data_IF_850248398480
#
_entry.id   IF_850248398480
#
_cell.length_a   1.000
_cell.length_b   1.000
_cell.length_c   1.000
_cell.angle_alpha   90.00
_cell.angle_beta   90.00
_cell.angle_gamma   90.00
#
_symmetry.space_group_name_H-M   'P 1'
#
loop_
_entity.id
_entity.type
_entity.pdbx_description
1 polymer ?
#
# COMPACT_ATOMS: atom_id res chain seq x y z
N UNK A 1 -19.80 -3.42 -23.28
CA UNK A 1 -19.73 -3.27 -21.71
C UNK A 1 -19.11 -4.24 -21.42
N UNK A 2 -18.39 -2.96 -20.06
CA UNK A 2 -17.43 -3.39 -19.65
C UNK A 2 -17.68 -4.93 -18.47
N UNK A 3 -17.02 -5.72 -18.38
CA UNK A 3 -17.52 -7.22 -17.39
C UNK A 3 -17.12 -6.53 -16.04
N UNK A 4 -18.17 -6.91 -15.66
CA UNK A 4 -18.20 -7.02 -13.95
C UNK A 4 -17.73 -7.60 -13.36
N UNK A 5 -16.45 -7.14 -12.48
CA UNK A 5 -15.28 -8.13 -12.18
C UNK A 5 -16.30 -9.01 -10.52
N UNK A 6 -15.58 -9.85 -10.36
CA UNK A 6 -16.13 -10.83 -9.41
C UNK A 6 -16.78 -10.16 -8.20
N UNK A 7 -16.05 -9.07 -7.35
CA UNK A 7 -16.58 -8.21 -6.15
C UNK A 7 -17.79 -7.57 -7.12
N UNK A 8 -18.35 -6.75 -7.92
CA UNK A 8 -19.10 -6.49 -8.67
C UNK A 8 -20.44 -7.14 -8.82
N UNK A 9 -19.43 -8.29 -9.07
CA UNK A 9 -20.88 -9.42 -9.16
C UNK A 9 -21.43 -9.71 -8.08
N UNK A 10 -20.68 -10.02 -6.59
CA UNK A 10 -20.91 -10.27 -5.20
C UNK A 10 -21.77 -9.33 -4.64
N UNK A 11 -21.17 -8.13 -4.97
CA UNK A 11 -22.62 -7.02 -4.89
C UNK A 11 -23.47 -7.15 -5.12
N UNK A 12 -23.49 -6.93 -6.87
CA UNK A 12 -24.79 -6.95 -7.60
C UNK A 12 -26.28 -8.41 -6.90
N UNK A 13 -25.13 -9.62 -6.28
CA UNK A 13 -25.71 -10.68 -6.41
C UNK A 13 -26.72 -10.34 -4.64
N UNK A 14 -25.50 -10.13 -3.37
CA UNK A 14 -26.28 -9.19 -1.85
C UNK A 14 -26.84 -8.30 -1.99
N UNK A 15 -27.15 -7.62 -2.72
CA UNK A 15 -27.71 -6.53 -3.54
C UNK A 15 -28.86 -6.61 -4.28
N UNK A 16 -29.45 -7.51 -5.01
CA UNK A 16 -30.30 -7.98 -5.80
C UNK A 16 -31.28 -8.75 -4.57
N UNK A 17 -30.56 -9.48 -3.62
CA UNK A 17 -31.32 -10.37 -2.62
C UNK A 17 -31.77 -9.97 -1.48
N UNK A 18 -31.45 -8.74 -1.61
CA UNK A 18 -31.95 -7.79 0.13
C UNK A 18 -33.00 -7.18 -0.57
N UNK A 19 -33.18 -7.09 -2.07
CA UNK A 19 -34.50 -6.28 -2.70
C UNK A 19 -35.42 -7.75 -3.08
N UNK A 20 -34.88 -8.61 -3.60
CA UNK A 20 -36.42 -10.10 -3.48
C UNK A 20 -36.96 -9.74 -1.95
N UNK A 21 -36.18 -9.68 -0.96
CA UNK A 21 -36.82 -9.18 0.42
C UNK A 21 -37.80 -8.40 0.02
N UNK A 22 -37.88 -7.08 -0.12
CA UNK A 22 -38.76 -6.02 -0.56
C UNK A 22 -39.75 -5.93 -1.32
N UNK A 23 -39.18 -6.69 -2.99
CA UNK A 23 -39.82 -6.88 -4.04
C UNK A 23 -40.96 -8.76 -3.68
N UNK A 24 -42.15 -8.54 -3.31
CA UNK A 24 -42.29 -9.68 -2.58
C UNK A 24 -43.08 -10.20 -3.59
N UNK A 25 -42.70 -10.15 -5.16
CA UNK A 25 -43.01 -10.98 -6.12
C UNK A 25 -42.39 -11.29 -7.48
N UNK A 26 -40.48 -10.63 -7.25
CA UNK A 26 -39.80 -10.94 -8.02
C UNK A 26 -39.74 -10.57 -9.52
N UNK A 27 -40.61 -9.63 -9.72
CA UNK A 27 -40.44 -9.14 -10.94
C UNK A 27 -39.46 -7.82 -10.88
N UNK A 28 -38.30 -7.79 -10.14
CA UNK A 28 -37.73 -6.54 -10.39
C UNK A 28 -38.55 -5.05 -10.38
N UNK A 29 -39.35 -5.22 -9.79
CA UNK A 29 -40.04 -3.54 -9.80
C UNK A 29 -40.85 -3.66 -8.54
N UNK A 30 -40.56 -2.29 -8.19
CA UNK A 30 -41.43 -2.20 -6.39
C UNK A 30 -42.57 -0.71 -6.86
N UNK A 31 -43.45 -0.98 -6.15
CA UNK A 31 -44.25 0.14 -5.73
C UNK A 31 -43.86 1.24 -5.60
N UNK A 32 -43.64 2.63 -5.87
CA UNK A 32 -43.38 3.77 -5.84
C UNK A 32 -43.11 4.38 -4.55
N UNK A 33 -44.92 4.62 -4.24
CA UNK A 33 -45.44 4.31 -2.79
C UNK A 33 -44.60 3.69 -1.79
N UNK A 34 -44.57 2.32 -1.97
CA UNK A 34 -44.03 1.53 -0.83
C UNK A 34 -42.44 2.13 -1.01
N UNK A 35 -41.91 1.95 -2.07
CA UNK A 35 -40.22 2.08 -2.10
C UNK A 35 -40.18 3.43 -1.62
N UNK A 36 -40.95 4.76 -1.39
CA UNK A 36 -40.74 5.92 -0.89
C UNK A 36 -41.14 5.96 0.50
N UNK A 37 -42.04 5.03 1.21
CA UNK A 37 -42.53 4.77 2.33
C UNK A 37 -41.04 4.15 3.06
N UNK A 38 -40.70 3.35 2.34
CA UNK A 38 -39.56 2.46 3.02
C UNK A 38 -38.26 3.62 3.40
N UNK A 39 -38.20 4.71 2.10
CA UNK A 39 -36.93 5.29 2.49
C UNK A 39 -37.07 6.77 3.24
N UNK A 40 -38.61 7.27 3.44
CA UNK A 40 -38.90 8.12 4.71
C UNK A 40 -38.94 7.93 5.63
N UNK A 41 -38.90 6.39 6.02
CA UNK A 41 -38.56 5.94 7.47
C UNK A 41 -37.34 6.44 8.15
N UNK A 42 -36.33 6.23 6.96
CA UNK A 42 -34.96 6.55 7.57
C UNK A 42 -34.31 7.76 8.03
N UNK A 43 -35.67 8.61 7.95
CA UNK A 43 -35.33 9.89 8.05
C UNK A 43 -33.95 11.10 7.94
N UNK A 44 -33.77 10.98 6.77
CA UNK A 44 -33.11 12.39 6.34
C UNK A 44 -33.12 13.47 5.29
N UNK A 45 -32.72 14.71 5.33
CA UNK A 45 -32.96 15.73 4.02
C UNK A 45 -32.15 14.78 2.52
N UNK A 46 -31.69 14.17 2.92
CA UNK A 46 -30.85 13.51 1.50
C UNK A 46 -32.13 12.30 1.37
N UNK A 47 -32.37 11.68 1.99
CA UNK A 47 -34.05 10.83 0.85
C UNK A 47 -34.98 11.67 -0.12
N UNK A 48 -35.24 12.99 0.39
CA UNK A 48 -36.18 13.85 -0.38
C UNK A 48 -35.26 14.21 -1.35
N UNK A 49 -33.89 13.84 -1.82
CA UNK A 49 -33.03 14.45 -2.45
C UNK A 49 -33.03 13.62 -3.68
N UNK A 50 -32.97 12.14 -3.50
CA UNK A 50 -32.68 10.93 -3.69
C UNK A 50 -34.19 10.71 -4.11
N UNK A 51 -35.25 10.78 -4.08
CA UNK A 51 -36.80 10.69 -4.80
C UNK A 51 -36.60 11.59 -5.65
N UNK A 52 -36.75 12.85 -5.45
CA UNK A 52 -36.69 13.55 -6.57
C UNK A 52 -35.09 13.22 -7.65
N UNK A 53 -34.02 12.68 -7.68
CA UNK A 53 -33.69 12.18 -8.61
C UNK A 53 -33.92 11.24 -9.42
N UNK A 54 -34.84 10.15 -8.78
CA UNK A 54 -35.06 8.90 -9.18
C UNK A 54 -36.68 9.06 -10.01
N UNK A 55 -37.38 10.40 -9.35
CA UNK A 55 -38.44 11.01 -10.36
C UNK A 55 -38.03 11.28 -11.97
N UNK A 56 -36.61 12.36 -11.45
CA UNK A 56 -36.28 13.20 -12.79
C UNK A 56 -35.39 12.55 -13.69
N UNK A 57 -34.55 11.30 -13.48
CA UNK A 57 -33.73 10.59 -14.29
C UNK A 57 -34.49 9.25 -14.90
N UNK A 58 -36.08 9.72 -14.85
CA UNK A 58 -37.19 8.55 -15.25
C UNK A 58 -36.21 7.00 -14.85
N UNK A 59 -36.42 6.68 -13.91
CA UNK A 59 -36.78 5.33 -13.40
C UNK A 59 -38.15 5.14 -12.73
N UNK A 60 -38.67 5.70 -12.92
CA UNK A 60 -40.17 5.46 -12.12
C UNK A 60 -40.99 5.55 -13.54
N UNK A 61 -41.78 4.52 -14.10
CA UNK A 61 -42.74 4.14 -14.82
C UNK A 61 -44.20 3.41 -14.52
N UNK A 62 -45.00 3.76 -14.90
CA UNK A 62 -46.52 3.70 -14.30
C UNK A 62 -46.36 3.18 -12.72
N UNK A 63 -45.87 4.20 -12.14
CA UNK A 63 -46.00 3.93 -10.68
C UNK A 63 -44.68 2.87 -10.21
N UNK A 64 -43.99 2.66 -10.82
CA UNK A 64 -43.09 1.47 -10.29
C UNK A 64 -41.78 1.82 -10.93
N UNK A 65 -41.07 1.97 -10.01
CA UNK A 65 -39.37 1.57 -10.08
C UNK A 65 -38.97 0.60 -10.88
N UNK A 66 -38.00 1.35 -12.18
CA UNK A 66 -37.43 -0.11 -12.51
C UNK A 66 -35.91 0.23 -12.05
N UNK A 67 -36.10 -1.26 -10.96
CA UNK A 67 -34.46 -0.85 -10.09
C UNK A 67 -33.48 -2.22 -10.81
N UNK A 68 -33.46 -2.37 -11.80
CA UNK A 68 -32.53 -2.64 -12.69
C UNK A 68 -31.80 -1.48 -13.40
N UNK A 69 -32.86 -0.77 -13.68
CA UNK A 69 -31.69 0.44 -14.36
C UNK A 69 -31.52 1.45 -13.25
N UNK A 70 -32.11 1.68 -12.23
CA UNK A 70 -31.48 2.20 -11.17
C UNK A 70 -30.68 1.33 -10.74
N UNK A 71 -29.91 0.46 -10.33
CA UNK A 71 -28.93 -0.31 -10.02
C UNK A 71 -27.65 -0.09 -11.09
N UNK A 72 -28.15 -0.62 -12.59
CA UNK A 72 -27.12 -0.03 -13.41
C UNK A 72 -26.53 1.32 -13.38
N UNK A 73 -27.20 2.15 -12.91
CA UNK A 73 -27.26 3.68 -13.12
C UNK A 73 -26.22 3.97 -11.31
N UNK A 74 -26.55 3.25 -10.28
CA UNK A 74 -25.59 3.46 -9.31
C UNK A 74 -24.30 2.50 -9.39
N UNK A 75 -24.21 1.42 -9.98
CA UNK A 75 -23.30 0.66 -10.44
C UNK A 75 -21.92 1.47 -10.85
N UNK A 76 -23.04 2.07 -12.33
CA UNK A 76 -22.34 2.90 -13.50
C UNK A 76 -21.28 4.27 -12.45
N UNK A 77 -22.16 4.71 -11.63
CA UNK A 77 -22.09 6.09 -10.90
C UNK A 77 -20.78 5.48 -9.98
N UNK A 78 -21.36 4.07 -9.30
CA UNK A 78 -20.17 3.78 -8.14
C UNK A 78 -18.50 3.68 -8.86
N UNK A 79 -18.68 2.44 -9.93
CA UNK A 79 -17.51 2.73 -10.78
C UNK A 79 -16.74 4.27 -11.07
N UNK A 80 -17.81 5.18 -11.60
CA UNK A 80 -16.94 6.15 -11.74
C UNK A 80 -16.42 7.51 -10.24
N UNK A 81 -17.51 6.94 -9.01
CA UNK A 81 -16.92 7.10 -7.86
C UNK A 81 -15.44 6.67 -7.33
N UNK A 82 -15.71 5.31 -7.32
CA UNK A 82 -14.17 4.57 -7.72
C UNK A 82 -13.15 4.57 -8.18
N UNK A 83 -13.32 5.15 -9.37
CA UNK A 83 -12.53 5.72 -10.29
C UNK A 83 -12.19 7.53 -9.65
N UNK A 84 -12.89 8.16 -9.07
CA UNK A 84 -12.55 9.23 -8.24
C UNK A 84 -12.15 8.92 -7.48
N UNK A 85 -12.57 8.62 -6.53
CA UNK A 85 -12.13 8.01 -5.02
C UNK A 85 -10.50 7.09 -4.91
N UNK A 86 -10.52 6.66 -6.09
CA UNK A 86 -8.75 6.38 -6.33
C UNK A 86 -7.92 7.71 -7.21
N UNK A 87 -8.48 8.85 -7.64
CA UNK A 87 -7.93 10.26 -7.74
C UNK A 87 -7.92 11.13 -6.74
N UNK A 88 -8.77 10.91 -5.49
CA UNK A 88 -9.14 11.73 -4.36
C UNK A 88 -9.03 10.65 -3.30
N UNK A 89 -8.20 10.23 -2.59
CA UNK A 89 -8.76 9.37 -1.30
C UNK A 89 -8.88 10.35 -0.04
N UNK A 90 -10.11 10.31 0.53
CA UNK A 90 -10.09 9.78 2.01
C UNK A 90 -11.19 9.51 2.48
N UNK A 91 -11.52 7.96 3.28
CA UNK A 91 -12.87 8.14 4.44
C UNK A 91 -13.76 8.78 4.73
N UNK A 92 -15.10 8.56 4.78
CA UNK A 92 -15.57 7.95 6.37
C UNK A 92 -16.69 7.24 5.84
N UNK A 93 -17.14 6.05 7.09
CA UNK A 93 -18.00 4.97 7.03
C UNK A 93 -18.95 5.47 8.04
N UNK A 94 -20.21 5.76 7.97
CA UNK A 94 -21.13 5.70 8.76
C UNK A 94 -22.16 4.17 8.77
N UNK A 95 -22.52 3.48 10.06
CA UNK A 95 -22.93 2.55 10.16
C UNK A 95 -24.79 2.72 10.74
N UNK A 96 -25.23 1.77 11.05
CA UNK A 96 -25.97 1.75 12.29
C UNK A 96 -25.68 0.30 12.48
N UNK A 97 -25.23 -0.11 13.45
CA UNK A 97 -25.73 -0.42 15.40
C UNK A 97 -26.82 -1.68 15.64
N UNK A 98 -26.05 -2.91 16.12
CA UNK A 98 -26.95 -3.41 16.55
C UNK A 98 -26.25 -3.21 18.43
N UNK A 99 -27.58 -3.93 19.35
CA UNK A 99 -27.58 -3.07 20.74
C UNK A 99 -26.97 -3.90 21.91
N UNK A 100 -26.43 -3.88 22.79
CA UNK A 100 -26.28 -4.99 23.87
C UNK A 100 -25.99 -4.31 25.10
N UNK A 101 -27.12 -3.78 25.51
CA UNK A 101 -27.18 -3.19 27.04
C UNK A 101 -26.92 -4.80 27.93
N UNK A 102 -26.01 -4.72 28.72
CA UNK A 102 -26.04 -5.12 30.01
C UNK A 102 -24.81 -5.29 31.13
N UNK A 103 -24.98 -4.48 31.61
CA UNK A 103 -23.96 -5.15 32.78
C UNK A 103 -22.43 -4.20 32.93
N UNK A 104 -22.97 -3.09 33.77
CA UNK A 104 -22.22 -2.49 34.38
C UNK A 104 -21.25 -2.85 35.18
N UNK A 105 -19.85 -2.50 35.84
CA UNK A 105 -19.44 -3.09 37.13
C UNK A 105 -17.89 -2.52 36.69
N UNK A 106 -18.22 -1.26 38.21
CA UNK A 106 -16.98 -0.37 39.00
C UNK A 106 -15.96 -1.45 38.97
N UNK A 107 -14.70 -0.71 38.70
CA UNK A 107 -13.40 -0.81 39.64
C UNK A 107 -12.15 0.11 39.48
N UNK A 108 -11.82 1.36 38.97
CA UNK A 108 -11.18 2.09 39.81
C UNK A 108 -9.67 1.99 39.46
N UNK A 109 -8.78 2.90 39.52
CA UNK A 109 -7.69 3.77 39.24
C UNK A 109 -6.90 2.99 40.32
N UNK A 110 -5.59 2.90 39.80
CA UNK A 110 -4.03 3.04 40.97
C UNK A 110 -3.25 3.98 39.72
N UNK A 111 -2.81 5.00 40.09
CA UNK A 111 -1.89 5.55 39.17
C UNK A 111 -0.88 5.51 39.99
N UNK A 112 0.70 5.15 39.61
CA UNK A 112 1.78 5.19 40.56
C UNK A 112 2.86 5.70 39.18
N UNK A 113 2.94 7.02 40.20
CA UNK A 113 3.79 8.45 39.86
C UNK A 113 5.25 8.03 40.51
N UNK A 114 6.09 7.95 39.88
CA UNK A 114 7.81 7.80 40.25
C UNK A 114 8.47 7.85 38.78
N UNK A 115 9.16 9.30 38.93
CA UNK A 115 10.47 9.93 40.28
C UNK A 115 11.31 11.02 39.16
N UNK A 116 11.12 12.32 39.07
CA UNK A 116 12.29 13.15 39.20
C UNK A 116 13.86 12.60 39.76
N UNK A 117 14.95 12.19 38.83
CA UNK A 117 16.27 12.62 39.36
C UNK A 117 17.32 13.31 38.41
N UNK A 118 17.41 14.42 38.61
CA UNK A 118 18.29 15.18 37.95
C UNK A 118 19.92 15.03 38.06
N UNK A 119 20.60 14.93 37.57
CA UNK A 119 22.25 15.30 37.67
C UNK A 119 23.02 15.15 36.15
N UNK A 120 23.43 16.33 35.99
CA UNK A 120 24.88 16.32 34.84
C UNK A 120 25.51 15.56 33.84
N UNK A 121 24.66 16.11 32.45
CA UNK A 121 25.88 15.50 31.75
C UNK A 121 25.75 16.94 30.85
N UNK A 122 27.42 16.96 30.12
CA UNK A 122 28.11 17.25 29.03
C UNK A 122 26.79 17.60 28.08
N UNK A 123 26.12 17.94 27.59
CA UNK A 123 25.27 17.99 26.31
C UNK A 123 26.23 16.90 25.08
N UNK A 124 25.54 15.65 25.62
CA UNK A 124 25.88 14.75 24.00
C UNK A 124 25.25 15.42 23.52
N UNK A 125 25.24 15.45 22.43
CA UNK A 125 23.65 15.81 21.22
C UNK A 125 23.37 14.74 20.92
N UNK A 126 21.82 14.11 21.73
CA UNK A 126 21.19 13.22 22.33
C UNK A 126 20.80 12.75 20.65
N UNK A 127 21.31 11.38 19.88
CA UNK A 127 20.58 11.62 18.46
C UNK A 127 19.16 11.17 19.20
N UNK A 128 17.97 11.17 18.05
CA UNK A 128 16.74 10.82 17.90
C UNK A 128 16.80 9.72 16.94
N UNK A 129 16.94 8.80 17.54
CA UNK A 129 16.57 7.49 16.53
C UNK A 129 15.50 6.53 16.34
N UNK A 130 15.01 6.69 15.15
CA UNK A 130 13.57 5.83 15.59
C UNK A 130 14.04 4.56 14.27
N UNK A 131 13.61 3.54 15.10
CA UNK A 131 13.98 1.83 14.08
C UNK A 131 12.43 1.06 13.69
N UNK A 132 11.96 1.31 12.44
CA UNK A 132 10.82 0.17 12.12
C UNK A 132 11.22 -0.26 11.35
N UNK A 133 10.48 -1.36 11.16
CA UNK A 133 10.54 -2.97 10.49
C UNK A 133 9.26 -2.35 9.10
N UNK A 134 9.48 -3.07 8.09
CA UNK A 134 8.50 -3.12 7.40
C UNK A 134 8.88 -4.26 5.81
N UNK A 135 7.68 -4.64 5.02
CA UNK A 135 8.23 -5.18 3.85
C UNK A 135 7.38 -4.66 2.34
N UNK A 136 7.85 -5.19 1.44
CA UNK A 136 8.11 -4.59 -0.16
C UNK A 136 7.59 -5.87 -0.54
N UNK A 137 6.51 -6.04 -1.24
CA UNK A 137 5.51 -7.06 -1.73
C UNK A 137 5.62 -6.91 -3.21
N UNK A 138 5.57 -7.93 -3.97
CA UNK A 138 5.46 -8.44 -5.43
C UNK A 138 4.20 -9.42 -5.06
N UNK A 139 3.23 -8.23 -5.72
CA UNK A 139 1.78 -9.58 -5.73
C UNK A 139 0.89 -8.98 -7.48
N UNK A 140 0.54 -9.85 -7.88
CA UNK A 140 -0.15 -9.50 -9.34
C UNK A 140 0.30 -8.61 -10.00
N UNK A 141 1.70 -8.79 -10.41
CA UNK A 141 2.56 -7.44 -11.51
C UNK A 141 2.72 -6.15 -10.65
N UNK A 142 2.24 -6.16 -9.78
CA UNK A 142 2.34 -4.76 -8.31
C UNK A 142 3.25 -4.86 -7.82
N UNK A 143 3.71 -3.83 -7.03
CA UNK A 143 4.59 -3.51 -6.11
C UNK A 143 3.68 -3.13 -4.70
N UNK A 144 3.42 -3.81 -3.83
CA UNK A 144 3.07 -3.10 -2.89
C UNK A 144 4.00 -2.79 -1.60
N UNK A 145 4.16 -1.98 -0.75
CA UNK A 145 5.27 -1.51 0.44
C UNK A 145 4.48 -1.24 2.02
N UNK A 146 4.85 -1.32 2.90
CA UNK A 146 4.81 -0.45 3.76
C UNK A 146 5.09 0.85 3.65
N UNK A 147 4.03 2.06 4.40
CA UNK A 147 4.12 3.78 4.33
C UNK A 147 4.54 3.48 5.96
N UNK A 148 4.67 4.95 5.77
CA UNK A 148 5.28 5.31 7.22
C UNK A 148 4.36 6.65 7.41
N UNK A 149 3.90 6.81 8.79
CA UNK A 149 4.03 8.49 8.93
C UNK A 149 4.84 9.30 9.74
N UNK A 150 5.14 10.03 9.26
CA UNK A 150 6.71 10.65 10.14
C UNK A 150 5.89 12.11 10.67
N UNK A 151 6.25 11.92 11.81
CA UNK A 151 5.67 13.42 12.56
C UNK A 151 6.53 13.96 13.60
N UNK A 152 6.79 15.26 12.76
CA UNK A 152 8.17 16.19 13.27
C UNK A 152 7.38 17.20 13.77
N UNK A 153 7.93 17.48 15.63
CA UNK A 153 7.23 17.77 16.96
C UNK A 153 7.93 19.54 16.42
N UNK A 154 8.77 19.65 15.87
CA UNK A 154 9.80 20.90 15.80
C UNK A 154 10.61 20.87 14.50
N UNK A 155 10.97 21.98 13.64
CA UNK A 155 12.05 22.06 12.68
C UNK A 155 12.97 21.14 12.98
N UNK A 156 13.24 20.00 12.01
CA UNK A 156 14.54 19.41 12.07
C UNK A 156 15.30 18.56 10.77
N UNK A 157 16.63 18.59 11.33
CA UNK A 157 17.39 18.06 10.08
C UNK A 157 16.92 16.46 10.09
N UNK A 158 16.28 15.92 9.53
CA UNK A 158 16.29 14.37 9.66
C UNK A 158 16.82 13.51 8.85
N UNK A 159 17.66 12.61 9.05
CA UNK A 159 18.53 11.84 8.06
C UNK A 159 17.64 10.79 8.17
N UNK A 160 16.93 10.09 6.76
CA UNK A 160 16.27 8.73 6.41
C UNK A 160 16.74 7.87 5.29
N UNK A 161 16.60 6.63 5.91
CA UNK A 161 17.48 5.66 5.02
C UNK A 161 16.57 4.18 4.96
N UNK A 162 16.24 3.31 4.15
CA UNK A 162 16.14 1.67 4.67
C UNK A 162 17.41 0.73 4.55
N UNK A 163 17.35 -0.25 5.26
CA UNK A 163 18.31 -1.45 4.91
C UNK A 163 17.48 -2.39 5.07
N UNK A 164 17.66 -3.05 4.08
CA UNK A 164 17.11 -4.53 3.67
C UNK A 164 17.90 -5.39 5.06
N UNK A 165 16.67 -6.40 5.46
CA UNK A 165 17.11 -7.32 6.68
C UNK A 165 17.39 -8.42 6.03
N UNK A 166 16.64 -8.95 5.02
CA UNK A 166 17.42 -10.54 4.59
C UNK A 166 18.53 -10.98 3.24
N UNK A 167 19.18 -11.82 3.87
CA UNK A 167 19.85 -11.97 2.62
C UNK A 167 19.38 -13.48 2.20
N UNK A 168 18.21 -14.42 2.22
CA UNK A 168 17.62 -15.02 1.82
C UNK A 168 17.45 -14.96 0.54
N UNK A 169 17.60 -15.03 -0.61
CA UNK A 169 17.72 -15.66 -2.14
C UNK A 169 16.58 -15.04 -2.83
N UNK A 170 15.73 -14.18 -1.95
CA UNK A 170 14.56 -13.81 -2.85
C UNK A 170 14.87 -12.94 -4.06
N UNK A 171 13.65 -12.78 -5.15
CA UNK A 171 14.28 -11.72 -5.78
C UNK A 171 14.31 -10.35 -5.88
N UNK A 172 14.28 -9.94 -5.38
CA UNK A 172 14.67 -8.26 -4.34
C UNK A 172 15.54 -8.35 -3.58
N UNK A 173 16.51 -8.98 -2.97
CA UNK A 173 16.96 -8.96 -1.77
C UNK A 173 18.39 -8.14 -1.99
N UNK A 174 18.92 -7.50 -3.78
CA UNK A 174 19.77 -7.14 -3.74
C UNK A 174 19.60 -5.47 -4.47
N UNK A 175 18.05 -5.19 -4.34
CA UNK A 175 18.26 -3.86 -4.85
C UNK A 175 17.75 -3.02 -4.13
N UNK A 176 18.46 -1.76 -4.38
CA UNK A 176 18.54 -0.74 -3.47
C UNK A 176 17.00 -0.19 -3.41
N UNK A 177 16.86 0.12 -2.13
CA UNK A 177 15.35 1.15 -1.89
C UNK A 177 15.74 2.37 -1.37
N UNK A 178 15.10 3.26 -2.49
CA UNK A 178 14.78 4.71 -2.33
C UNK A 178 13.76 5.04 -1.52
N UNK A 179 13.54 6.58 -0.64
CA UNK A 179 12.50 6.56 -0.01
C UNK A 179 12.27 7.84 -0.71
N UNK A 180 10.87 8.07 -0.86
CA UNK A 180 9.88 9.18 -1.36
C UNK A 180 9.54 9.41 -0.13
N UNK A 181 9.75 11.40 0.35
CA UNK A 181 9.04 11.63 1.07
C UNK A 181 7.85 12.65 0.63
N UNK A 182 6.55 12.71 1.08
CA UNK A 182 5.89 13.70 0.84
C UNK A 182 5.25 14.68 2.32
N UNK A 183 4.57 15.66 2.24
CA UNK A 183 3.74 16.48 2.90
C UNK A 183 2.67 15.74 3.58
N UNK A 184 2.19 15.86 4.34
CA UNK A 184 0.68 15.23 4.63
C UNK A 184 -0.34 16.34 4.20
N UNK A 185 -1.31 15.87 3.93
CA UNK A 185 -2.58 17.18 3.81
C UNK A 185 -2.03 18.74 2.67
N UNK A 186 -1.12 18.52 1.78
CA UNK A 186 -0.93 19.52 1.05
C UNK A 186 -1.17 19.54 -0.39
N UNK A 187 -1.75 20.63 -1.22
CA UNK A 187 -1.74 20.22 -2.80
C UNK A 187 -0.69 20.42 -3.43
N UNK A 188 0.84 19.98 -2.94
CA UNK A 188 1.85 19.95 -3.49
C UNK A 188 2.81 18.87 -2.58
N UNK A 189 2.30 17.67 -2.12
CA UNK A 189 2.19 16.83 -1.28
C UNK A 189 4.23 16.52 -1.14
N UNK A 190 4.40 16.20 -2.59
CA UNK A 190 6.20 15.85 -2.61
C UNK A 190 7.39 16.58 -2.01
N UNK A 191 7.99 16.50 -1.36
CA UNK A 191 8.96 16.61 -0.79
C UNK A 191 10.35 16.73 -1.84
N UNK A 192 10.95 15.52 -1.55
CA UNK A 192 11.90 14.77 -1.90
C UNK A 192 12.22 13.21 -1.92
N UNK A 193 13.05 13.09 -2.58
CA UNK A 193 13.58 11.20 -2.35
C UNK A 193 15.22 11.13 -1.81
N UNK A 194 15.55 10.33 -1.59
CA UNK A 194 16.98 9.99 -1.67
C UNK A 194 17.76 10.70 -2.66
N UNK A 195 19.24 10.98 -2.37
CA UNK A 195 19.52 11.67 -3.64
C UNK A 195 21.48 11.22 -3.26
N UNK A 196 21.58 10.52 -2.08
CA UNK A 196 23.14 10.01 -2.20
C UNK A 196 22.77 8.87 -1.25
N UNK A 197 24.67 8.18 -1.75
CA UNK A 197 24.65 6.67 -0.72
C UNK A 197 25.06 6.98 0.56
N UNK A 198 24.87 6.54 1.82
CA UNK A 198 25.42 6.66 2.59
C UNK A 198 26.90 6.19 2.96
N UNK A 199 27.70 6.24 3.84
CA UNK A 199 28.43 5.12 4.22
C UNK A 199 28.67 3.94 4.38
N UNK A 200 26.86 3.01 4.55
CA UNK A 200 26.60 2.23 4.94
C UNK A 200 26.48 1.34 3.62
N UNK A 201 26.65 1.89 2.28
CA UNK A 201 25.92 2.05 0.92
C UNK A 201 24.23 2.17 0.95
N UNK A 202 23.59 2.47 1.71
CA UNK A 202 22.13 2.98 1.49
C UNK A 202 21.59 4.00 0.75
N UNK A 203 20.44 4.53 -0.20
CA UNK A 203 19.99 5.33 -0.66
C UNK A 203 19.51 6.27 0.68
N UNK A 204 20.10 7.33 0.42
CA UNK A 204 19.77 8.42 1.84
C UNK A 204 19.08 10.05 0.97
N UNK A 205 18.81 10.77 2.22
CA UNK A 205 19.02 12.03 2.20
C UNK A 205 18.71 12.49 3.88
N UNK A 206 19.25 13.61 3.85
CA UNK A 206 19.06 14.55 4.93
C UNK A 206 18.03 15.24 4.81
N UNK A 207 16.86 15.71 5.22
CA UNK A 207 15.52 16.25 4.77
C UNK A 207 15.22 17.87 6.08
N UNK A 208 15.33 19.03 5.24
CA UNK A 208 15.40 19.70 6.32
C UNK A 208 13.79 20.23 6.22
N UNK A 209 12.72 18.95 7.52
CA UNK A 209 11.59 19.04 7.59
C UNK A 209 10.99 20.16 8.88
N UNK A 210 10.07 21.02 8.35
CA UNK A 210 9.37 21.79 9.29
C UNK A 210 8.10 20.79 10.12
N UNK A 211 8.25 21.66 10.82
CA UNK A 211 6.69 20.57 12.28
C UNK A 211 5.53 20.08 11.32
N UNK A 212 5.32 19.32 11.47
CA UNK A 212 4.01 18.93 10.64
C UNK A 212 3.91 16.95 10.21
N UNK A 213 3.38 17.01 9.99
CA UNK A 213 3.34 15.01 9.53
C UNK A 213 3.61 14.79 7.98
N UNK A 214 4.41 13.65 7.73
CA UNK A 214 4.79 13.68 6.48
C UNK A 214 4.50 12.41 6.49
N UNK A 215 4.57 11.66 4.97
CA UNK A 215 4.26 10.29 4.73
C UNK A 215 5.53 10.17 3.75
N UNK A 216 6.42 9.16 4.11
CA UNK A 216 7.72 8.19 3.96
C UNK A 216 6.91 6.53 3.20
N UNK A 217 7.40 6.71 2.01
CA UNK A 217 7.46 5.41 1.30
C UNK A 217 8.42 5.38 0.72
N UNK A 218 9.38 3.62 1.39
CA UNK A 218 10.43 3.48 0.49
C UNK A 218 10.08 2.47 -0.92
N UNK A 219 10.95 2.19 -1.95
CA UNK A 219 10.50 2.15 -2.98
C UNK A 219 11.78 1.53 -3.65
N UNK A 220 11.46 0.39 -4.50
CA UNK A 220 12.61 -0.28 -5.19
C UNK A 220 13.08 0.72 -6.33
N UNK A 221 14.23 0.19 -6.50
CA UNK A 221 15.06 1.28 -7.26
C UNK A 221 14.99 0.67 -9.28
N UNK A 222 14.64 -0.47 -8.60
CA UNK A 222 14.94 -1.72 -10.04
C UNK A 222 13.50 -2.31 -9.98
N UNK A 223 12.61 -1.86 -10.02
CA UNK A 223 11.04 -2.35 -9.86
C UNK A 223 10.90 -3.12 -10.95
N UNK A 224 11.23 -2.69 -11.94
CA UNK A 224 10.76 -3.12 -13.68
C UNK A 224 11.61 -5.03 -13.59
N UNK A 225 12.81 -4.96 -12.71
CA UNK A 225 13.46 -6.25 -12.88
C UNK A 225 12.89 -7.32 -11.46
N UNK A 226 11.73 -7.28 -10.89
CA UNK A 226 11.62 -7.95 -10.27
C UNK A 226 10.44 -9.10 -11.04
N UNK A 227 10.54 -9.77 -11.65
CA UNK A 227 9.95 -10.88 -12.02
C UNK A 227 8.94 -11.71 -11.08
N UNK A 228 7.65 -11.50 -11.54
CA UNK A 228 7.32 -12.76 -10.80
C UNK A 228 7.52 -14.23 -10.82
N UNK A 229 8.19 -14.86 -10.26
CA UNK A 229 8.10 -16.32 -9.63
C UNK A 229 6.79 -17.14 -9.88
N UNK A 230 5.97 -16.48 -11.24
CA UNK A 230 4.63 -17.35 -11.34
C UNK A 230 5.23 -18.93 -11.97
N UNK A 231 5.80 -19.43 -10.84
CA UNK A 231 4.95 -20.76 -10.30
C UNK A 231 4.03 -20.94 -10.03
N UNK A 232 2.84 -21.61 -10.64
CA UNK A 232 1.72 -21.35 -10.57
C UNK A 232 1.69 -22.97 -9.82
N UNK A 233 2.39 -23.05 -8.32
CA UNK A 233 2.56 -23.77 -7.53
C UNK A 233 1.31 -23.53 -6.89
N UNK A 234 -0.05 -24.40 -7.07
CA UNK A 234 -1.00 -24.44 -5.79
C UNK A 234 -0.51 -25.04 -4.43
N UNK A 235 -0.33 -24.08 -3.63
CA UNK A 235 -0.33 -24.84 -2.00
C UNK A 235 -1.14 -25.51 -1.95
N UNK A 236 -1.13 -27.09 -2.15
CA UNK A 236 -1.80 -27.97 -1.79
C UNK A 236 -2.55 -27.73 -0.04
N UNK A 237 -3.45 -28.28 0.37
CA UNK A 237 -3.97 -28.20 1.74
C UNK A 237 -3.68 -29.22 2.10
N UNK A 238 -3.23 -30.10 1.77
CA UNK A 238 -2.08 -31.48 2.55
C UNK A 238 -0.96 -30.84 3.17
N UNK A 239 -0.25 -30.30 2.70
CA UNK A 239 0.84 -29.51 2.89
C UNK A 239 1.11 -28.52 4.36
N UNK A 240 -0.33 -28.34 4.53
CA UNK A 240 -0.49 -27.20 5.71
C UNK A 240 -0.63 -28.31 7.32
N UNK A 241 -1.14 -29.30 7.19
CA UNK A 241 -1.57 -30.13 8.20
C UNK A 241 -1.03 -31.53 8.11
N UNK A 242 -0.96 -32.17 9.62
CA UNK A 242 -0.49 -33.13 9.45
C UNK A 242 -1.65 -33.66 10.49
N UNK A 243 -2.01 -34.88 9.47
CA UNK A 243 -3.39 -36.18 10.84
C UNK A 243 -2.42 -36.86 11.36
N UNK A 244 -2.58 -36.90 12.12
CA UNK A 244 -2.04 -37.99 13.82
C UNK A 244 -2.57 -39.30 13.69
N UNK A 245 -1.69 -39.93 14.49
CA UNK A 245 -2.12 -41.42 14.75
C UNK A 245 -3.49 -41.48 15.54
N UNK A 246 -4.02 -40.05 15.92
CA UNK A 246 -5.08 -40.03 16.73
C UNK A 246 -6.17 -39.40 15.90
N UNK A 247 -6.16 -38.65 14.88
CA UNK A 247 -6.30 -37.66 13.86
C UNK A 247 -6.74 -36.64 14.49
N UNK A 248 -5.60 -35.77 15.39
CA UNK A 248 -6.01 -34.77 16.01
C UNK A 248 -4.30 -33.98 14.75
N UNK A 249 -5.51 -33.14 14.08
CA UNK A 249 -4.72 -32.71 12.66
C UNK A 249 -3.75 -31.08 13.59
N UNK A 250 -2.61 -31.62 13.62
CA UNK A 250 -1.17 -30.27 13.70
C UNK A 250 -0.61 -29.73 12.22
N UNK A 251 0.04 -28.74 12.75
CA UNK A 251 0.20 -28.35 11.76
C UNK A 251 1.69 -28.96 11.25
N UNK A 252 1.93 -28.70 9.61
CA UNK A 252 3.28 -29.06 9.11
C UNK A 252 4.50 -28.33 9.82
N UNK A 253 5.57 -29.38 10.05
CA UNK A 253 6.74 -27.93 9.96
C UNK A 253 7.17 -26.87 9.57
N UNK A 254 6.99 -27.06 7.63
CA UNK A 254 7.10 -25.81 7.14
C UNK A 254 6.03 -24.93 7.22
N UNK A 255 4.81 -25.36 7.26
CA UNK A 255 3.06 -24.49 7.84
C UNK A 255 3.87 -23.21 9.10
N UNK A 256 4.17 -24.48 10.28
CA UNK A 256 4.83 -23.41 11.46
C UNK A 256 6.02 -22.14 10.95
N UNK A 257 6.71 -22.77 10.19
CA UNK A 257 7.70 -21.93 10.08
C UNK A 257 7.29 -20.77 8.78
N UNK A 258 6.48 -20.91 8.43
CA UNK A 258 5.97 -19.86 7.42
C UNK A 258 5.19 -18.75 8.34
N UNK A 259 4.08 -19.46 8.76
CA UNK A 259 3.49 -18.81 10.27
C UNK A 259 4.67 -17.64 10.96
N UNK A 260 5.79 -18.48 11.46
CA UNK A 260 6.92 -17.90 12.20
C UNK A 260 6.93 -16.50 11.13
N UNK A 261 8.15 -17.10 9.79
CA UNK A 261 8.19 -15.71 9.00
C UNK A 261 7.18 -14.61 8.59
N UNK A 262 6.05 -15.04 8.47
CA UNK A 262 4.99 -14.26 8.78
C UNK A 262 5.15 -13.16 9.93
N UNK A 263 4.74 -13.67 11.16
CA UNK A 263 4.86 -13.07 12.12
C UNK A 263 6.15 -12.46 12.28
N UNK A 264 7.09 -12.37 11.99
CA UNK A 264 8.46 -11.81 12.37
C UNK A 264 8.32 -10.40 10.66
N UNK A 265 7.29 -10.36 10.21
CA UNK A 265 7.19 -9.63 8.97
C UNK A 265 6.15 -8.56 9.66
N UNK A 266 5.22 -9.05 10.25
CA UNK A 266 4.45 -7.95 11.06
C UNK A 266 4.44 -7.75 11.86
N UNK A 267 5.70 -8.20 12.74
CA UNK A 267 6.50 -7.13 14.13
C UNK A 267 6.72 -6.16 13.71
N UNK A 268 6.35 -5.33 13.45
CA UNK A 268 6.78 -3.62 12.76
C UNK A 268 7.74 -3.32 14.06
N UNK A 269 7.17 -3.26 15.23
CA UNK A 269 8.46 -2.56 15.97
C UNK A 269 9.65 -3.06 16.73
N UNK A 270 9.38 -4.54 16.55
CA UNK A 270 10.53 -5.37 16.43
C UNK A 270 10.57 -5.54 17.64
N UNK A 271 9.57 -6.02 18.54
CA UNK A 271 9.60 -6.03 20.12
C UNK A 271 9.37 -8.06 20.03
N UNK A 272 9.12 -8.36 19.19
CA UNK A 272 8.55 -9.90 19.49
C UNK A 272 7.50 -10.28 19.70
N UNK A 273 6.48 -9.63 19.62
CA UNK A 273 5.29 -9.65 20.30
C UNK A 273 4.25 -8.62 18.91
N UNK A 274 2.85 -9.21 18.80
CA UNK A 274 2.06 -8.05 18.13
C UNK A 274 1.28 -7.57 18.86
N UNK A 275 1.51 -5.92 18.52
CA UNK A 275 0.17 -5.24 19.21
C UNK A 275 -0.95 -5.12 18.28
N UNK A 276 -2.32 -4.55 18.31
CA UNK A 276 -3.51 -4.22 17.21
C UNK A 276 -3.23 -3.90 16.83
N UNK A 277 -2.45 -2.49 16.54
CA UNK A 277 -1.97 -1.92 15.42
C UNK A 277 -1.80 -2.84 14.31
N UNK A 278 -0.63 -3.42 14.70
CA UNK A 278 0.35 -4.45 13.69
C UNK A 278 -0.26 -5.22 13.25
N UNK A 279 -1.47 -6.03 13.99
CA UNK A 279 -2.36 -7.05 13.79
C UNK A 279 -3.65 -6.29 12.70
N UNK A 280 -3.87 -4.92 13.09
CA UNK A 280 -5.03 -4.47 12.05
C UNK A 280 -4.24 -3.91 10.46
N UNK A 281 -2.75 -4.23 10.93
CA UNK A 281 -2.54 -3.30 9.43
C UNK A 281 -2.27 -4.67 8.67
N UNK A 282 -1.76 -5.71 9.21
CA UNK A 282 -1.98 -7.08 8.71
C UNK A 282 -2.82 -7.88 7.95
N UNK A 283 -4.35 -7.06 8.70
CA UNK A 283 -5.19 -8.45 8.46
C UNK A 283 -5.93 -7.40 7.35
N UNK A 284 -5.72 -6.24 6.72
CA UNK A 284 -5.61 -4.96 5.88
C UNK A 284 -5.06 -5.27 4.61
N UNK A 285 -3.95 -5.63 4.69
CA UNK A 285 -3.18 -5.96 3.84
C UNK A 285 -4.13 -7.10 3.28
N UNK A 286 -4.32 -8.40 3.98
CA UNK A 286 -4.27 -9.86 3.80
C UNK A 286 -5.95 -10.01 3.22
N UNK A 287 -6.68 -8.94 3.70
CA UNK A 287 -8.29 -9.40 3.42
C UNK A 287 -8.91 -7.77 2.91
N UNK A 288 -8.25 -6.61 3.32
CA UNK A 288 -8.76 -5.17 2.89
C UNK A 288 -9.42 -5.11 4.50
N UNK A 289 -9.91 -5.43 5.11
CA UNK A 289 -10.66 -5.39 6.57
C UNK A 289 -10.14 -4.54 7.43
N UNK A 290 -10.34 -4.58 8.75
CA UNK A 290 -10.17 -4.28 10.22
C UNK A 290 -10.34 -5.40 11.06
N UNK A 291 -9.18 -5.16 11.64
CA UNK A 291 -9.66 -6.18 12.85
C UNK A 291 -9.16 -5.60 13.77
N UNK A 292 -10.29 -4.25 14.55
CA UNK A 292 -10.48 -3.36 15.58
C UNK A 292 -11.75 -4.04 16.08
N UNK A 293 -12.92 -4.38 15.14
CA UNK A 293 -13.91 -5.23 15.70
C UNK A 293 -13.98 -6.52 16.55
N UNK A 294 -12.57 -7.09 16.11
CA UNK A 294 -12.42 -9.00 16.60
C UNK A 294 -11.20 -9.20 17.53
N UNK A 295 -10.24 -7.84 17.40
CA UNK A 295 -8.94 -8.06 18.50
C UNK A 295 -9.49 -8.25 19.79
N UNK A 296 -10.58 -7.94 20.89
CA UNK A 296 -11.48 -7.92 21.97
C UNK A 296 -11.19 -9.74 22.33
N UNK A 297 -11.41 -10.43 20.82
CA UNK A 297 -12.06 -12.32 21.00
C UNK A 297 -10.55 -11.93 20.86
N UNK A 298 -9.56 -11.58 20.29
CA UNK A 298 -8.61 -12.51 20.21
C UNK A 298 -7.31 -12.43 21.48
N UNK A 299 -7.88 -11.37 21.91
CA UNK A 299 -7.27 -10.94 23.77
C UNK A 299 -7.99 -12.15 24.54
N UNK A 300 -9.12 -12.08 24.45
CA UNK A 300 -9.51 -13.38 25.19
C UNK A 300 -9.68 -14.56 25.36
N UNK A 301 -9.66 -15.15 23.94
CA UNK A 301 -8.88 -16.45 23.37
C UNK A 301 -7.55 -17.06 23.27
N UNK A 302 -6.89 -16.39 23.14
CA UNK A 302 -5.36 -16.75 22.54
C UNK A 302 -4.37 -15.84 23.52
N UNK A 303 -3.35 -16.67 23.59
CA UNK A 303 -2.49 -16.43 24.10
C UNK A 303 -1.48 -14.62 24.16
N UNK A 304 -1.44 -14.58 24.97
CA UNK A 304 -1.42 -12.19 25.13
C UNK A 304 -0.03 -11.99 26.32
N UNK A 305 0.69 -11.04 26.11
CA UNK A 305 1.64 -10.70 27.04
C UNK A 305 1.67 -9.21 26.58
N UNK A 306 1.43 -8.54 27.90
CA UNK A 306 1.22 -6.78 27.67
C UNK A 306 0.30 -6.37 26.84
N UNK A 307 -0.71 -7.56 26.77
CA UNK A 307 -1.96 -6.87 26.04
C UNK A 307 -1.58 -6.65 24.27
N UNK A 308 -0.49 -7.41 24.05
CA UNK A 308 0.27 -7.70 22.59
C UNK A 308 0.02 -9.40 22.22
N UNK A 309 -0.28 -9.99 21.15
CA UNK A 309 -0.55 -11.54 20.50
C UNK A 309 0.52 -12.27 20.70
N UNK A 310 0.91 -13.04 21.38
CA UNK A 310 2.28 -13.75 21.51
C UNK A 310 2.52 -15.09 20.26
N UNK A 311 3.55 -14.88 19.63
CA UNK A 311 3.39 -16.20 18.22
C UNK A 311 3.14 -17.30 18.65
N UNK A 312 2.44 -18.03 20.42
CA UNK A 312 1.82 -19.03 20.24
C UNK A 312 0.78 -18.96 20.12
N UNK A 313 0.15 -17.67 20.98
CA UNK A 313 -1.33 -17.20 20.55
C UNK A 313 -1.87 -17.25 19.36
N UNK A 314 -0.57 -16.34 18.15
CA UNK A 314 -0.88 -16.46 16.45
C UNK A 314 -0.72 -17.64 15.89
N UNK A 315 0.11 -18.75 16.23
CA UNK A 315 0.43 -20.19 15.90
C UNK A 315 -1.34 -21.16 16.45
N UNK A 316 -1.74 -20.79 17.52
CA UNK A 316 -3.29 -21.17 17.91
C UNK A 316 -4.19 -20.82 17.17
N UNK A 317 -3.91 -19.51 16.88
CA UNK A 317 -5.30 -19.10 16.39
C UNK A 317 -5.10 -19.21 14.76
N UNK A 318 -4.26 -19.25 14.08
CA UNK A 318 -3.84 -19.48 12.67
C UNK A 318 -3.72 -21.47 12.35
N UNK A 319 -3.78 -21.89 13.15
CA UNK A 319 -4.48 -23.12 13.74
C UNK A 319 -5.67 -23.73 13.70
N UNK A 320 -6.63 -22.94 13.95
CA UNK A 320 -7.89 -22.88 14.42
C UNK A 320 -8.63 -22.44 12.77
N UNK A 321 -8.15 -21.44 12.20
CA UNK A 321 -8.33 -20.80 10.92
C UNK A 321 -8.06 -21.96 9.90
N UNK A 322 -6.96 -23.11 9.93
CA UNK A 322 -6.84 -23.41 9.16
C UNK A 322 -7.58 -24.56 8.92
N UNK A 323 -8.10 -25.15 10.46
CA UNK A 323 -9.22 -26.33 10.46
C UNK A 323 -10.16 -25.93 10.12
N UNK A 324 -11.23 -24.54 9.78
CA UNK A 324 -12.29 -23.71 9.29
C UNK A 324 -12.04 -23.66 8.40
N UNK A 325 -11.55 -23.00 7.99
CA UNK A 325 -10.71 -22.31 6.39
C UNK A 325 -9.84 -22.13 5.90
N UNK A 326 -9.02 -23.41 5.25
CA UNK A 326 -7.56 -23.20 5.03
C UNK A 326 -7.59 -22.42 3.77
N UNK A 327 -9.02 -22.06 2.91
CA UNK A 327 -8.57 -21.39 1.60
C UNK A 327 -8.57 -19.64 1.92
N UNK A 328 -8.60 -18.81 3.04
CA UNK A 328 -8.71 -18.17 3.72
C UNK A 328 -6.60 -18.22 4.28
N UNK A 329 -6.22 -19.03 4.81
CA UNK A 329 -4.70 -19.14 5.32
C UNK A 329 -4.29 -18.86 3.85
N UNK A 330 -4.17 -19.72 2.47
CA UNK A 330 -4.07 -19.87 1.40
C UNK A 330 -3.75 -18.58 1.04
N UNK A 331 -4.92 -18.01 0.89
CA UNK A 331 -4.69 -16.48 -0.01
C UNK A 331 -3.83 -15.70 1.20
N UNK A 332 -3.71 -15.74 2.60
CA UNK A 332 -3.07 -15.31 3.51
C UNK A 332 -1.48 -14.76 3.50
N UNK A 333 -0.90 -16.59 3.02
CA UNK A 333 0.59 -16.60 2.69
C UNK A 333 0.73 -16.22 1.19
N UNK A 334 -0.16 -16.21 0.52
CA UNK A 334 -0.04 -15.59 -0.80
C UNK A 334 0.31 -14.17 -0.95
N UNK A 335 -1.01 -13.65 -0.49
CA UNK A 335 -0.72 -12.18 0.40
C UNK A 335 0.51 -11.25 1.13
N UNK A 336 1.35 -12.23 1.99
CA UNK A 336 2.29 -12.27 2.84
C UNK A 336 3.61 -12.32 1.57
N UNK A 337 3.16 -13.00 0.42
CA UNK A 337 4.26 -12.92 -0.58
C UNK A 337 5.56 -14.31 -0.37
N UNK A 338 4.87 -15.28 0.04
CA UNK A 338 5.04 -16.90 0.22
C UNK A 338 4.86 -17.46 -1.14
N UNK A 339 5.39 -18.85 -1.11
CA UNK A 339 5.06 -19.18 -3.05
C UNK A 339 4.39 -20.55 -2.07
N UNK A 340 4.35 -21.45 -3.59
CA UNK A 340 3.99 -22.65 -3.40
C UNK A 340 4.76 -23.73 -2.63
N UNK A 341 5.42 -23.43 -1.84
CA UNK A 341 6.73 -23.87 -1.04
C UNK A 341 6.49 -23.87 0.50
N UNK A 342 6.11 -22.65 0.83
CA UNK A 342 6.06 -21.93 2.11
C UNK A 342 7.13 -21.20 1.95
N UNK A 343 7.73 -20.49 1.05
CA UNK A 343 8.93 -19.84 1.17
C UNK A 343 8.80 -18.39 0.99
N UNK A 344 9.37 -17.12 1.80
CA UNK A 344 9.14 -16.00 1.19
C UNK A 344 10.19 -15.48 0.36
N UNK A 345 9.30 -15.76 -1.12
CA UNK A 345 10.02 -15.46 -2.12
C UNK A 345 9.09 -14.24 -3.23
N UNK A 346 8.28 -14.03 -2.89
CA UNK A 346 7.64 -12.31 -3.57
C UNK A 346 7.92 -11.31 -2.56
N UNK A 347 8.61 -11.26 -1.16
CA UNK A 347 8.72 -10.03 -0.36
C UNK A 347 10.05 -9.88 0.31
N UNK A 348 10.22 -8.47 0.20
CA UNK A 348 11.58 -7.45 0.81
C UNK A 348 11.37 -7.20 1.85
N UNK A 349 11.92 -7.72 3.07
CA UNK A 349 12.04 -7.16 4.55
C UNK A 349 12.96 -6.24 4.68
N UNK A 350 12.59 -5.07 5.28
CA UNK A 350 13.18 -4.07 5.57
C UNK A 350 13.48 -3.31 7.18
N UNK A 351 13.93 -2.52 7.62
CA UNK A 351 14.30 -1.47 8.09
C UNK A 351 14.19 -0.30 7.71
N UNK A 352 13.06 0.51 8.12
CA UNK A 352 13.17 1.97 8.02
C UNK A 352 14.43 2.74 9.37
N UNK A 353 15.62 3.42 8.90
CA UNK A 353 15.62 4.61 9.97
C UNK A 353 15.69 5.64 9.85
N UNK A 354 15.13 6.49 10.95
CA UNK A 354 15.01 7.98 10.64
C UNK A 354 16.55 8.18 11.96
N UNK A 355 17.04 9.64 12.26
CA UNK A 355 17.77 9.74 12.90
C UNK A 355 18.00 11.20 12.46
N UNK A 356 17.82 12.03 13.68
CA UNK A 356 17.69 13.44 13.96
C UNK A 356 18.57 13.87 15.19
N UNK A 357 19.33 14.70 15.10
CA UNK A 357 20.08 15.42 16.11
C UNK A 357 19.35 16.92 16.77
N UNK A 358 18.85 16.23 18.05
CA UNK A 358 18.10 17.43 18.74
C UNK A 358 16.59 17.41 18.92
N UNK A 359 16.28 16.77 18.00
CA UNK A 359 14.72 16.67 17.83
C UNK A 359 14.15 15.11 18.03
N UNK A 360 12.45 15.60 18.58
CA UNK A 360 11.91 14.26 18.54
C UNK A 360 11.01 14.48 17.64
N UNK A 361 11.00 13.54 17.00
CA UNK A 361 10.37 13.24 16.05
C UNK A 361 8.49 11.81 16.11
N UNK A 362 8.06 11.21 15.84
CA UNK A 362 7.45 10.21 16.03
C UNK A 362 7.43 9.52 14.33
N UNK A 363 8.31 8.05 14.27
CA UNK A 363 7.28 7.26 13.51
C UNK A 363 6.28 6.31 13.84
N UNK A 364 5.55 6.24 12.92
CA UNK A 364 4.33 5.53 12.73
C UNK A 364 4.19 4.23 11.63
N UNK A 365 3.83 3.11 11.56
CA UNK A 365 3.78 2.25 10.31
C UNK A 365 2.01 3.11 9.82
N UNK A 366 1.75 2.55 8.37
CA UNK A 366 0.46 3.02 7.72
C UNK A 366 0.43 1.60 6.95
N UNK A 367 -0.59 1.76 6.60
CA UNK A 367 -1.40 0.41 5.59
C UNK A 367 0.06 0.35 4.29
N UNK A 368 0.18 -1.08 4.31
CA UNK A 368 0.53 -1.42 2.53
C UNK A 368 0.09 -0.95 1.44
N UNK A 369 0.57 -0.17 0.70
CA UNK A 369 0.16 0.15 -0.74
C UNK A 369 0.85 0.12 -1.79
N UNK A 370 0.24 0.14 -3.07
CA UNK A 370 0.45 0.19 -4.15
C UNK A 370 1.84 1.46 -4.54
N UNK A 371 3.07 1.37 -4.83
CA UNK A 371 3.64 2.69 -5.22
C UNK A 371 3.92 2.88 -6.43
N UNK A 372 3.88 2.08 -7.34
CA UNK A 372 4.89 1.83 -8.79
C UNK A 372 4.06 3.53 -9.47
N UNK A 373 2.81 3.73 -9.61
CA UNK A 373 2.98 4.87 -10.39
C UNK A 373 2.10 6.41 -9.23
N UNK A 374 2.71 6.29 -7.86
CA UNK A 374 3.33 7.46 -7.27
C UNK A 374 5.08 7.43 -7.75
N UNK A 375 5.99 6.78 -7.72
CA UNK A 375 6.89 6.24 -7.58
C UNK A 375 7.92 7.59 -9.50
N UNK A 376 7.15 6.48 -10.54
CA UNK A 376 6.71 7.13 -11.69
C UNK A 376 6.60 8.77 -12.16
N UNK A 377 5.76 8.79 -10.91
CA UNK A 377 5.34 10.28 -10.68
C UNK A 377 6.31 11.45 -10.33
N UNK A 378 6.85 10.54 -9.34
CA UNK A 378 7.67 11.50 -8.61
C UNK A 378 8.73 11.62 -9.39
N UNK A 379 9.71 10.53 -9.75
CA UNK A 379 10.75 10.69 -10.98
C UNK A 379 10.41 11.66 -12.29
N UNK A 380 9.40 11.22 -12.52
CA UNK A 380 9.25 12.89 -13.88
C UNK A 380 9.23 14.11 -13.41
N UNK A 381 8.79 14.28 -12.06
CA UNK A 381 8.53 15.46 -11.45
C UNK A 381 10.09 15.71 -10.86
N UNK A 382 11.02 15.31 -10.72
CA UNK A 382 12.37 15.18 -10.24
C UNK A 382 13.15 15.45 -11.05
N UNK A 383 12.75 15.01 -11.99
CA UNK A 383 13.76 15.16 -13.93
C UNK A 383 13.40 16.58 -14.36
N UNK A 384 12.26 17.70 -14.30
CA UNK A 384 11.72 18.09 -14.72
C UNK A 384 12.29 19.36 -13.52
N UNK A 385 11.78 19.12 -12.10
CA UNK A 385 12.47 20.30 -11.41
C UNK A 385 13.92 20.59 -11.02
N UNK A 386 14.63 19.38 -10.92
CA UNK A 386 15.74 19.04 -10.36
C UNK A 386 16.72 18.86 -11.58
N UNK A 387 16.66 18.51 -12.92
CA UNK A 387 17.44 17.79 -14.13
C UNK A 387 17.82 18.60 -14.55
N UNK A 388 19.00 18.65 -15.37
CA UNK A 388 19.39 19.54 -16.67
C UNK A 388 18.11 19.18 -17.68
N UNK A 389 17.68 20.37 -18.86
CA UNK A 389 17.03 20.20 -20.02
C UNK A 389 17.49 20.64 -20.92
N UNK A 390 17.67 20.47 -22.26
CA UNK A 390 18.06 20.82 -23.73
C UNK A 390 16.63 20.44 -24.51
N UNK A 391 16.61 20.88 -25.82
CA UNK A 391 15.70 20.96 -26.34
C UNK A 391 16.71 19.48 -27.45
N UNK A 392 15.20 18.94 -27.96
CA UNK A 392 15.93 17.83 -29.13
C UNK A 392 15.97 18.11 -30.18
N UNK A 393 17.09 17.88 -31.02
CA UNK A 393 17.61 18.36 -31.92
C UNK A 393 16.59 18.55 -33.29
N UNK A 394 16.50 19.53 -34.06
CA UNK A 394 15.39 20.32 -34.95
C UNK A 394 14.14 19.74 -34.32
N UNK A 395 13.61 19.87 -33.18
CA UNK A 395 12.33 19.69 -32.30
C UNK A 395 12.21 20.95 -31.19
N UNK A 396 12.06 22.05 -31.65
CA UNK A 396 11.56 22.90 -30.96
C UNK A 396 10.66 22.74 -30.06
N UNK A 397 9.65 22.22 -29.78
CA UNK A 397 8.81 22.26 -28.71
C UNK A 397 9.29 21.01 -27.86
N UNK A 398 10.22 20.05 -28.49
CA UNK A 398 10.60 18.99 -27.49
C UNK A 398 11.64 19.28 -26.35
N UNK A 399 11.26 18.98 -25.16
CA UNK A 399 12.30 19.03 -24.11
C UNK A 399 12.84 17.86 -23.51
N UNK A 400 13.94 17.24 -23.88
CA UNK A 400 14.78 16.67 -22.54
C UNK A 400 15.10 16.83 -21.43
N UNK A 401 14.80 16.09 -20.43
CA UNK A 401 14.96 16.42 -19.09
C UNK A 401 15.94 14.93 -18.30
N UNK A 402 16.74 15.59 -18.13
CA UNK A 402 18.12 14.40 -17.64
C UNK A 402 18.55 15.09 -15.89
N UNK A 403 17.58 14.43 -15.22
CA UNK A 403 18.10 13.87 -13.84
C UNK A 403 19.03 13.09 -13.50
N UNK A 404 20.64 13.04 -12.82
CA UNK A 404 21.48 12.10 -12.72
C UNK A 404 22.23 12.43 -11.36
N UNK A 405 22.03 11.54 -10.68
CA UNK A 405 22.54 11.22 -9.46
C UNK A 405 23.71 10.14 -9.05
N UNK A 406 23.82 9.85 -8.26
CA UNK A 406 25.20 8.80 -7.97
C UNK A 406 25.00 7.02 -8.25
N UNK A 407 23.43 7.04 -8.06
CA UNK A 407 23.37 5.74 -7.61
C UNK A 407 21.98 5.71 -9.06
N UNK A 408 21.64 6.28 -9.78
CA UNK A 408 20.73 6.48 -10.84
C UNK A 408 20.58 7.74 -11.98
N UNK A 409 20.33 7.20 -13.48
CA UNK A 409 19.72 8.75 -14.23
C UNK A 409 18.27 8.59 -14.43
N UNK A 410 17.85 9.43 -14.48
CA UNK A 410 16.50 9.73 -15.15
C UNK A 410 16.00 10.76 -16.30
N UNK A 411 15.04 10.14 -17.38
CA UNK A 411 15.31 10.87 -18.78
C UNK A 411 13.87 11.13 -18.71
N UNK A 412 13.50 12.56 -19.18
CA UNK A 412 11.96 12.37 -19.18
C UNK A 412 11.98 13.08 -20.54
N UNK A 413 10.70 13.03 -21.06
CA UNK A 413 10.41 13.83 -22.35
C UNK A 413 9.45 14.56 -22.12
N UNK A 414 9.41 16.26 -22.33
CA UNK A 414 8.54 16.85 -22.58
C UNK A 414 7.73 16.74 -24.10
N UNK A 415 6.56 16.91 -24.18
CA UNK A 415 5.84 17.61 -25.55
C UNK A 415 5.26 18.57 -25.38
N UNK A 416 5.65 19.81 -25.42
CA UNK A 416 4.75 21.05 -25.29
C UNK A 416 4.38 21.70 -26.82
N UNK A 417 4.25 20.76 -28.22
CA UNK A 417 3.74 20.64 -29.12
C UNK A 417 1.86 20.47 -29.04
N UNK A 418 1.32 20.63 -30.30
CA UNK A 418 -0.27 20.20 -30.03
C UNK A 418 -0.49 18.84 -30.87
N UNK A 419 0.82 18.46 -31.02
CA UNK A 419 0.65 17.23 -32.27
C UNK A 419 1.60 16.04 -31.41
N UNK A 420 1.12 14.82 -31.21
CA UNK A 420 1.85 13.58 -31.00
C UNK A 420 3.27 13.90 -31.62
N UNK A 421 4.30 13.47 -30.42
CA UNK A 421 5.66 13.07 -31.36
C UNK A 421 6.24 11.59 -31.39
N UNK A 422 6.91 11.05 -31.84
CA UNK A 422 7.89 9.86 -31.90
C UNK A 422 9.22 10.68 -31.87
N UNK A 423 9.73 10.55 -30.23
CA UNK A 423 11.19 10.49 -30.24
C UNK A 423 11.70 9.47 -30.21
N UNK A 424 13.16 9.20 -30.40
CA UNK A 424 13.92 8.03 -30.49
C UNK A 424 14.99 8.46 -29.36
N UNK A 425 15.10 7.07 -28.02
CA UNK A 425 16.08 7.91 -27.34
C UNK A 425 16.87 6.47 -27.40
N UNK A 426 18.31 6.28 -27.75
CA UNK A 426 19.44 5.51 -27.98
C UNK A 426 20.28 5.90 -26.81
N UNK A 427 20.70 4.62 -25.86
CA UNK A 427 21.48 4.53 -24.66
C UNK A 427 22.65 4.19 -24.72
N UNK A 428 22.67 3.43 -26.09
CA UNK A 428 23.61 2.16 -25.63
C UNK A 428 25.31 2.45 -26.27
N UNK A 429 25.28 3.25 -26.28
CA UNK A 429 26.51 4.11 -25.67
C UNK A 429 27.07 4.38 -23.99
N UNK A 430 26.18 4.07 -23.30
CA UNK A 430 26.12 4.32 -22.12
C UNK A 430 26.87 2.81 -21.19
N UNK A 431 27.65 2.86 -20.34
CA UNK A 431 28.68 2.01 -19.69
C UNK A 431 27.80 1.31 -18.47
N UNK A 432 27.94 -0.37 -18.11
CA UNK A 432 27.23 -0.48 -16.99
C UNK A 432 26.13 -0.04 -16.51
N UNK A 433 25.39 0.03 -17.53
CA UNK A 433 23.94 0.33 -17.03
C UNK A 433 22.53 -0.26 -17.69
N UNK A 434 21.93 -0.42 -17.01
CA UNK A 434 20.70 -0.73 -17.41
C UNK A 434 19.33 -0.17 -17.11
N UNK A 435 18.40 -0.01 -17.98
CA UNK A 435 16.78 0.89 -17.92
C UNK A 435 15.76 -0.10 -17.37
N UNK A 436 14.98 0.45 -17.10
CA UNK A 436 13.32 -0.14 -16.99
C UNK A 436 12.77 -0.81 -18.00
N UNK A 437 13.49 0.11 -19.09
CA UNK A 437 12.50 -0.53 -20.44
C UNK A 437 13.82 -1.66 -20.86
N UNK A 438 12.71 -2.47 -21.62
CA UNK A 438 13.41 -3.77 -22.23
C UNK A 438 14.88 -3.31 -23.08
N UNK A 439 14.79 -2.33 -23.54
CA UNK A 439 16.12 -2.07 -24.37
C UNK A 439 16.51 -0.23 -23.91
N UNK A 440 18.02 0.02 -24.86
CA UNK A 440 18.19 0.91 -24.33
C UNK A 440 18.06 2.10 -25.48
N UNK A 441 17.58 1.46 -26.73
CA UNK A 441 17.33 2.14 -27.90
C UNK A 441 15.80 2.03 -27.85
N UNK A 442 14.78 2.76 -27.72
CA UNK A 442 13.33 2.83 -27.55
C UNK A 442 13.09 4.10 -28.59
N UNK A 443 11.95 3.63 -28.94
CA UNK A 443 11.01 4.73 -29.53
C UNK A 443 9.75 5.09 -28.64
N UNK A 444 9.50 6.48 -28.51
CA UNK A 444 8.27 6.65 -27.35
C UNK A 444 7.72 7.62 -28.33
N UNK A 445 5.85 7.45 -28.06
CA UNK A 445 5.27 8.45 -28.78
C UNK A 445 4.56 9.28 -27.62
N UNK A 446 5.09 10.24 -27.84
CA UNK A 446 4.76 11.78 -26.65
C UNK A 446 3.32 12.47 -27.18
N UNK A 447 2.23 12.28 -26.37
CA UNK A 447 1.22 13.12 -26.55
C UNK A 447 1.17 14.73 -26.36
N UNK A 448 0.50 15.52 -26.99
CA UNK A 448 0.97 16.40 -26.75
C UNK A 448 0.44 17.49 -25.66
N UNK A 449 1.07 18.14 -24.55
CA UNK A 449 1.08 19.04 -23.85
C UNK A 449 1.15 17.99 -22.38
N UNK A 450 1.90 16.88 -22.98
CA UNK A 450 2.42 15.78 -22.28
C UNK A 450 4.02 15.64 -21.53
N UNK A 451 4.06 15.18 -20.46
CA UNK A 451 5.71 14.61 -20.35
C UNK A 451 5.04 12.83 -20.24
N UNK A 452 6.59 12.15 -20.59
CA UNK A 452 6.99 10.73 -19.99
C UNK A 452 8.14 10.23 -19.64
N UNK A 453 8.15 9.03 -18.72
CA UNK A 453 9.54 8.88 -18.59
C UNK A 453 9.59 7.95 -19.65
N UNK A 454 11.29 8.46 -20.24
CA UNK A 454 11.70 7.78 -21.31
C UNK A 454 12.81 6.48 -20.74
N UNK A 455 14.03 7.13 -19.99
CA UNK A 455 14.94 5.71 -19.55
C UNK A 455 14.85 6.50 -17.91
N UNK A 456 14.43 5.20 -16.81
CA UNK A 456 15.45 5.03 -15.49
C UNK A 456 16.20 4.08 -15.51
N UNK A 457 17.78 4.86 -15.69
CA UNK A 457 18.81 4.12 -15.51
C UNK A 457 19.63 3.84 -14.21
N UNK A 458 20.25 2.96 -14.63
CA UNK A 458 20.91 2.56 -12.59
C UNK A 458 21.72 1.34 -13.24
N UNK A 459 22.97 1.72 -12.29
CA UNK A 459 24.23 0.32 -12.91
C UNK A 459 23.85 -1.15 -12.29
N UNK A 460 24.54 -1.96 -13.60
CA UNK A 460 24.31 -3.47 -13.74
C UNK A 460 25.22 -3.76 -12.12
N UNK A 461 26.29 -3.39 -12.23
CA UNK A 461 27.56 -3.89 -11.25
C UNK A 461 27.50 -2.38 -10.66
N UNK A 462 27.35 -1.76 -9.12
CA UNK A 462 27.45 -0.76 -8.43
C UNK A 462 28.67 -0.54 -8.13
N UNK A 463 29.47 -1.66 -7.98
CA UNK A 463 31.11 -1.49 -7.48
C UNK A 463 31.84 -0.94 -8.56
N UNK A 464 31.41 -1.17 -9.76
CA UNK A 464 32.00 -0.58 -11.19
C UNK A 464 31.87 1.09 -11.37
N UNK A 465 32.30 1.21 -11.86
CA UNK A 465 32.66 2.69 -13.03
C UNK A 465 31.33 2.72 -13.76
N UNK A 466 30.47 3.93 -13.97
CA UNK A 466 29.26 3.75 -14.71
C UNK A 466 29.11 5.16 -15.58
N UNK A 467 28.53 5.66 -16.82
CA UNK A 467 28.65 6.57 -17.25
C UNK A 467 26.84 6.39 -18.26
N UNK A 468 26.53 7.50 -18.64
CA UNK A 468 25.71 7.39 -19.17
C UNK A 468 25.55 8.41 -20.30
N UNK A 469 25.55 8.11 -21.61
CA UNK A 469 25.24 8.46 -22.80
C UNK A 469 23.72 8.75 -23.61
N UNK A 470 23.65 9.28 -23.74
CA UNK A 470 22.20 9.45 -24.68
C UNK A 470 22.07 10.19 -25.75
N UNK A 471 21.58 9.59 -27.10
CA UNK A 471 21.45 10.53 -28.30
C UNK A 471 19.76 10.23 -28.47
N UNK A 472 19.30 10.95 -28.64
CA UNK A 472 17.79 11.73 -29.36
C UNK A 472 18.23 12.05 -30.37
N UNK A 473 16.50 11.24 -31.21
CA UNK A 473 16.92 11.73 -33.07
C UNK A 473 14.73 12.18 -33.11
#
# INVERSE_FOLDING_TARGET
MEVLNENDMLFTEKFLHAFKTLDGNEHGLIDYEHFKLILERTCSQEVKEILQIIEEEGFVHDNKVDFVKLCISILSTRALFNKISSENGKIVSSKPRINTNTFTRRKTNVRNDFGKNNAGNKEREEMCIQIIRGSIFHLNEDLLGNRYQLEILENALVEIFVKPTSNSGGIMCNIPIEVLVFQDNKSKPFISSSSFINSEGFCTMQFNLRKGKYVVIPVLLKWDKVKSTTSSENLDFESLLNIDEKKEAALTPDCERALKEIYDLIDLDGNGLLSQTEFDLFIQHTSGETAADEWSTIEDNFKMEDGQLTFEGFLELYTMVIQTDPADVKNMFQQMGMNGSLELANAQPFVLVAKSKMTKFVLRPLCVSSYCNIAEKVLRKMAIEQGSSHKVKNMNDLLLYTHKLLHRVTIVIQNQSHSKVTVRLDCNKSQNCQSHQTSLDCYFEVLPRTNMLGHHLYPVDPKLPWSVECTES
#
